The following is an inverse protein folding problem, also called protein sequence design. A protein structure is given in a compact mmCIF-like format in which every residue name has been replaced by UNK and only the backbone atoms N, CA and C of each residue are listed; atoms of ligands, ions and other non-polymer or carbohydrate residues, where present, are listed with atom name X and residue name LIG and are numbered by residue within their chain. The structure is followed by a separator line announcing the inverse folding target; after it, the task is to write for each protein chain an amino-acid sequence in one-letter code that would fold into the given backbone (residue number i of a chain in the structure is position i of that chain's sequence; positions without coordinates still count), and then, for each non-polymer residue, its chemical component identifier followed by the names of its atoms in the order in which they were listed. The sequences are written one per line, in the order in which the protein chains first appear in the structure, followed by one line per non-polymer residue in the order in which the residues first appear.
data_IF_384745296634
#
_entry.id   IF_384745296634
#
_cell.length_a   1.000
_cell.length_b   1.000
_cell.length_c   1.000
_cell.angle_alpha   90.00
_cell.angle_beta   90.00
_cell.angle_gamma   90.00
#
_symmetry.space_group_name_H-M   'P 1'
#
loop_
_entity.id
_entity.type
_entity.pdbx_description
1 polymer ?
#
# COMPACT_ATOMS: atom_id res chain seq x y z
N UNK A 1 -0.54 -10.02 17.92
CA UNK A 1 -1.50 -9.43 18.78
C UNK A 1 -2.71 -9.81 17.92
N UNK A 2 -3.86 -10.27 18.91
CA UNK A 2 -5.18 -10.76 18.74
C UNK A 2 -5.69 -9.60 17.50
N UNK A 3 -5.86 -10.07 16.39
CA UNK A 3 -7.04 -9.50 15.58
C UNK A 3 -8.64 -9.57 16.43
N UNK A 4 -8.51 -8.42 17.71
CA UNK A 4 -10.13 -8.34 17.99
C UNK A 4 -10.68 -7.67 17.25
N UNK A 5 -12.07 -7.98 16.56
CA UNK A 5 -13.42 -6.69 15.86
C UNK A 5 -13.52 -6.19 16.93
N UNK A 6 -13.24 -5.00 16.58
CA UNK A 6 -13.85 -3.41 17.33
C UNK A 6 -15.92 -3.12 16.97
N UNK A 7 -16.03 -3.26 18.19
CA UNK A 7 -17.24 -2.73 17.72
C UNK A 7 -17.58 -1.39 17.43
N UNK A 8 -18.49 -1.28 16.61
CA UNK A 8 -18.68 0.65 16.66
C UNK A 8 -19.93 0.69 17.94
N UNK A 9 -19.57 2.08 18.54
CA UNK A 9 -20.62 2.19 19.64
C UNK A 9 -21.63 3.02 19.80
N UNK A 10 -21.35 4.19 18.14
CA UNK A 10 -22.20 5.05 18.08
C UNK A 10 -22.64 5.20 16.59
N UNK A 11 -23.56 6.02 16.36
CA UNK A 11 -23.77 6.59 14.91
C UNK A 11 -23.87 5.57 14.02
N UNK A 12 -24.01 5.99 12.54
CA UNK A 12 -25.42 5.22 12.05
C UNK A 12 -24.80 3.66 11.62
N UNK A 13 -23.32 3.19 11.77
CA UNK A 13 -23.03 2.50 12.17
C UNK A 13 -22.65 1.59 12.85
N UNK A 14 -23.51 1.73 14.38
CA UNK A 14 -23.48 1.22 15.73
C UNK A 14 -23.62 -0.61 15.55
N UNK A 15 -23.08 -1.13 16.11
CA UNK A 15 -23.60 -2.83 16.24
C UNK A 15 -22.74 -3.30 15.28
N UNK A 16 -22.23 -2.41 14.28
CA UNK A 16 -21.32 -3.90 13.16
C UNK A 16 -19.72 -3.38 13.73
N UNK A 17 -18.96 -4.61 13.48
CA UNK A 17 -17.78 -5.30 13.48
C UNK A 17 -16.50 -4.79 12.42
N UNK A 18 -15.54 -4.17 12.89
CA UNK A 18 -14.54 -3.56 12.16
C UNK A 18 -13.23 -4.86 12.64
N UNK A 19 -12.94 -4.98 11.22
CA UNK A 19 -11.65 -5.78 11.68
C UNK A 19 -10.57 -5.41 10.50
N UNK A 20 -9.70 -4.88 10.99
CA UNK A 20 -8.76 -4.81 10.25
C UNK A 20 -7.88 -5.90 9.47
N UNK A 21 -7.58 -5.28 8.38
CA UNK A 21 -6.42 -5.93 7.61
C UNK A 21 -5.36 -6.43 8.08
N UNK A 22 -4.34 -7.36 8.01
CA UNK A 22 -3.38 -7.50 8.51
C UNK A 22 -2.07 -6.36 7.78
N UNK A 23 -1.15 -6.28 8.52
CA UNK A 23 0.08 -5.39 8.10
C UNK A 23 1.72 -5.80 8.06
N UNK A 24 1.67 -7.12 8.55
CA UNK A 24 3.03 -7.68 9.11
C UNK A 24 3.47 -7.90 7.62
N UNK A 25 3.58 -8.06 6.50
CA UNK A 25 3.61 -8.41 5.02
C UNK A 25 4.36 -6.80 4.46
N UNK A 26 3.57 -5.33 4.68
CA UNK A 26 3.81 -4.37 4.30
C UNK A 26 5.09 -3.66 5.62
N UNK A 27 4.78 -4.17 6.17
CA UNK A 27 5.72 -4.24 7.82
C UNK A 27 7.20 -4.35 7.66
N UNK A 28 7.07 -5.32 6.88
CA UNK A 28 9.05 -6.43 6.43
C UNK A 28 9.59 -4.97 5.36
N UNK A 29 8.50 -4.36 4.72
CA UNK A 29 9.13 -3.41 3.47
C UNK A 29 9.12 -2.31 4.05
N UNK A 30 8.98 -2.04 5.29
CA UNK A 30 8.89 -0.59 6.09
C UNK A 30 9.99 0.46 5.39
N UNK A 31 11.06 0.41 4.59
CA UNK A 31 11.97 1.56 4.20
C UNK A 31 11.41 1.71 2.35
N UNK A 32 10.92 0.92 1.72
CA UNK A 32 10.68 0.86 0.69
C UNK A 32 8.89 1.06 0.94
N UNK A 33 8.51 0.95 0.97
CA UNK A 33 7.42 1.44 1.98
C UNK A 33 6.90 2.86 1.57
N UNK A 34 8.28 3.52 2.62
CA UNK A 34 8.28 4.96 3.11
C UNK A 34 8.59 6.04 1.86
N UNK A 35 9.63 4.87 1.10
CA UNK A 35 10.13 5.80 -0.03
C UNK A 35 9.29 6.31 -0.90
N UNK A 36 8.44 4.65 -1.29
CA UNK A 36 7.53 4.81 -2.30
C UNK A 36 6.14 5.82 -1.92
N UNK A 37 6.06 5.55 -0.89
CA UNK A 37 4.95 6.58 -0.11
C UNK A 37 5.21 8.70 -0.53
N UNK A 38 6.95 8.58 -0.12
CA UNK A 38 7.27 10.02 -0.20
C UNK A 38 7.38 10.01 -1.74
N UNK A 39 7.58 8.96 -2.61
CA UNK A 39 8.02 9.59 -4.07
C UNK A 39 7.49 9.81 -5.42
N UNK A 40 6.15 8.21 -4.90
CA UNK A 40 4.81 8.37 -6.29
C UNK A 40 3.96 8.97 -5.49
N UNK A 41 3.43 8.98 -4.35
CA UNK A 41 2.21 9.71 -3.69
C UNK A 41 2.97 11.09 -2.66
N UNK A 42 3.67 11.52 -2.58
CA UNK A 42 3.94 12.94 -1.85
C UNK A 42 3.75 13.00 -0.59
N UNK A 43 3.40 11.82 -0.10
CA UNK A 43 3.01 11.32 1.51
C UNK A 43 4.07 10.97 2.27
N UNK A 44 4.19 11.89 3.37
CA UNK A 44 5.16 11.78 4.94
C UNK A 44 4.32 10.42 5.45
N UNK A 45 5.53 9.40 6.57
CA UNK A 45 5.10 8.41 7.50
C UNK A 45 3.83 9.54 8.66
N UNK A 46 2.69 8.96 8.67
CA UNK A 46 1.44 8.84 9.37
C UNK A 46 0.76 9.74 8.25
N UNK A 47 0.88 10.61 7.23
CA UNK A 47 -0.22 10.65 6.50
C UNK A 47 -0.92 9.86 5.66
N UNK A 48 -0.67 8.87 5.32
CA UNK A 48 -1.68 7.52 5.47
C UNK A 48 -1.63 6.26 6.16
N UNK A 49 -2.59 5.39 5.89
CA UNK A 49 -2.41 4.11 6.59
C UNK A 49 -2.71 3.20 4.69
N UNK A 50 -1.51 2.06 5.18
CA UNK A 50 -1.62 1.08 4.51
C UNK A 50 -1.51 -0.55 5.04
N UNK A 51 -1.97 -1.75 4.95
CA UNK A 51 -2.18 -2.79 4.88
C UNK A 51 -2.25 -4.10 3.89
N UNK A 52 -1.65 -5.21 3.97
CA UNK A 52 -1.38 -6.28 3.14
C UNK A 52 -2.65 -6.41 2.24
N UNK A 53 -3.57 -5.48 2.33
CA UNK A 53 -4.71 -5.67 1.48
C UNK A 53 -4.76 -4.29 0.28
N UNK A 54 -3.61 -3.28 1.29
CA UNK A 54 -3.97 -2.34 0.25
C UNK A 54 -3.68 -2.55 -1.06
N UNK A 55 -4.31 -1.57 -1.65
CA UNK A 55 -3.93 -1.04 -3.26
C UNK A 55 -3.43 0.20 -4.18
N UNK A 56 -2.64 0.23 -5.62
CA UNK A 56 -2.85 1.58 -5.66
C UNK A 56 -3.75 2.53 -6.01
N UNK A 57 -5.26 1.13 -6.16
CA UNK A 57 -6.52 2.07 -6.12
C UNK A 57 -7.10 3.12 -4.97
N UNK A 58 -6.77 2.48 -4.01
CA UNK A 58 -6.62 2.82 -3.02
C UNK A 58 -5.94 4.44 -2.55
N UNK A 59 -5.35 5.04 -3.63
CA UNK A 59 -4.27 6.12 -3.88
C UNK A 59 -5.14 6.90 -5.32
N UNK A 60 -6.00 6.62 -6.03
CA UNK A 60 -6.59 7.16 -7.01
C UNK A 60 -7.72 7.85 -6.90
N UNK A 61 -7.12 9.46 -7.66
CA UNK A 61 -8.36 9.92 -7.35
C UNK A 61 -7.97 11.18 -6.14
N UNK A 62 -6.98 11.09 -5.27
CA UNK A 62 -6.53 12.19 -4.36
C UNK A 62 -5.71 13.45 -4.98
N UNK A 63 -5.15 13.46 -6.42
CA UNK A 63 -4.43 14.52 -6.88
C UNK A 63 -4.68 14.28 -8.31
N UNK A 64 -5.99 14.41 -9.22
CA UNK A 64 -6.33 13.82 -9.88
C UNK A 64 -5.38 12.89 -11.26
N UNK A 65 -4.28 11.90 -10.27
CA UNK A 65 -3.59 11.36 -10.99
C UNK A 65 -4.46 9.57 -11.12
N UNK A 66 -4.84 9.51 -11.79
CA UNK A 66 -5.12 7.81 -12.35
C UNK A 66 -4.01 6.83 -12.17
N UNK A 67 -4.69 5.55 -12.11
CA UNK A 67 -4.05 4.40 -12.12
C UNK A 67 -2.53 4.32 -13.21
N UNK A 68 -2.60 4.47 -14.58
CA UNK A 68 -1.92 4.75 -14.94
C UNK A 68 -0.85 5.67 -14.67
N UNK A 69 -0.77 6.71 -14.61
CA UNK A 69 0.18 7.65 -14.31
C UNK A 69 0.96 7.10 -12.75
N UNK A 70 0.44 6.77 -11.88
CA UNK A 70 1.32 6.18 -10.66
C UNK A 70 2.13 5.00 -11.04
N UNK A 71 1.15 4.15 -12.04
CA UNK A 71 2.43 3.21 -12.92
C UNK A 71 3.34 3.34 -13.32
N UNK A 72 3.31 4.25 -14.32
CA UNK A 72 4.04 5.18 -15.23
C UNK A 72 5.33 6.04 -14.29
N UNK A 73 4.48 6.68 -13.22
CA UNK A 73 5.86 7.22 -12.11
C UNK A 73 6.10 6.07 -11.30
N UNK A 74 6.08 5.08 -10.70
CA UNK A 74 6.84 3.61 -10.27
C UNK A 74 7.90 3.56 -10.94
N UNK A 75 7.28 3.04 -12.60
CA UNK A 75 8.40 2.62 -13.77
C UNK A 75 9.50 3.73 -13.61
N UNK A 76 9.24 5.29 -13.69
CA UNK A 76 10.32 6.14 -13.89
C UNK A 76 11.35 6.21 -12.78
N UNK A 77 10.65 5.80 -11.72
CA UNK A 77 11.76 6.03 -10.15
C UNK A 77 12.16 5.25 -9.78
N UNK A 78 11.97 3.51 -10.14
CA UNK A 78 12.33 2.89 -9.83
C UNK A 78 12.99 1.43 -10.77
N UNK A 79 12.67 1.99 -12.54
CA UNK A 79 13.06 1.42 -13.35
C UNK A 79 12.01 -0.43 -14.06
N UNK A 80 10.60 0.01 -13.13
CA UNK A 80 10.13 -1.46 -12.70
C UNK A 80 8.71 -1.25 -13.46
N UNK A 81 8.39 -1.61 -14.47
CA UNK A 81 6.90 -1.96 -14.70
C UNK A 81 6.19 -3.18 -13.74
N UNK A 82 5.25 -2.30 -13.38
CA UNK A 82 4.29 -2.74 -12.60
C UNK A 82 2.93 -3.39 -13.20
N UNK A 83 2.41 -2.69 -14.28
CA UNK A 83 1.42 -3.25 -15.10
C UNK A 83 1.13 -4.52 -14.58
N UNK A 84 1.49 -5.82 -15.41
CA UNK A 84 1.03 -6.93 -14.76
C UNK A 84 1.04 -7.36 -13.65
N UNK A 85 1.13 -6.50 -12.93
CA UNK A 85 0.43 -7.10 -11.60
C UNK A 85 -0.91 -6.73 -11.43
N UNK A 86 -2.11 -8.01 -12.05
CA UNK A 86 -3.34 -7.39 -11.96
C UNK A 86 -3.90 -7.02 -10.79
N UNK A 87 -3.57 -7.10 -9.32
CA UNK A 87 -3.91 -7.02 -8.03
C UNK A 87 -3.78 -5.53 -7.98
N UNK A 88 -2.69 -5.09 -8.50
CA UNK A 88 -2.29 -3.89 -7.96
C UNK A 88 -1.71 -3.69 -6.70
N UNK A 89 -1.40 -4.67 -5.72
CA UNK A 89 -1.73 -4.79 -4.36
C UNK A 89 0.02 -4.09 -4.54
N UNK A 90 -0.27 -3.61 -2.93
CA UNK A 90 1.26 -2.83 -2.79
C UNK A 90 2.25 -3.20 -2.20
N UNK A 91 2.07 -4.55 -1.05
CA UNK A 91 2.65 -5.59 -0.82
C UNK A 91 3.53 -6.88 -1.88
N UNK A 92 2.75 -6.73 -3.23
CA UNK A 92 3.17 -7.25 -4.23
C UNK A 92 4.25 -6.34 -5.04
N UNK A 93 3.84 -4.95 -4.86
CA UNK A 93 5.15 -4.47 -5.52
C UNK A 93 5.92 -3.68 -4.52
N UNK A 94 6.19 -4.21 -3.30
CA UNK A 94 7.11 -3.40 -2.80
C UNK A 94 8.43 -4.79 -2.64
N UNK A 95 7.40 -6.21 -3.01
CA UNK A 95 8.26 -7.51 -2.64
C UNK A 95 8.98 -7.42 -4.24
N UNK A 96 8.43 -6.99 -5.23
CA UNK A 96 9.11 -6.76 -6.58
C UNK A 96 10.24 -5.62 -6.99
N UNK A 97 10.07 -4.19 -6.27
CA UNK A 97 10.73 -3.85 -5.99
C UNK A 97 12.59 -4.23 -4.96
N UNK A 98 11.86 -4.71 -4.03
CA UNK A 98 12.78 -5.51 -3.38
C UNK A 98 13.80 -6.30 -3.89
N UNK A 99 13.16 -7.58 -4.47
CA UNK A 99 14.01 -8.31 -5.27
C UNK A 99 14.87 -7.77 -6.12
N UNK A 100 14.14 -6.65 -7.09
CA UNK A 100 15.15 -6.02 -8.05
C UNK A 100 15.90 -5.23 -7.42
N UNK A 101 16.12 -4.52 -6.45
CA UNK A 101 17.47 -4.11 -5.90
C UNK A 101 18.35 -5.00 -5.17
N UNK A 102 17.72 -5.80 -3.90
CA UNK A 102 18.52 -6.13 -3.23
C UNK A 102 18.79 -8.16 -3.42
N UNK A 103 17.86 -8.82 -4.29
CA UNK A 103 17.49 -9.99 -5.14
C UNK A 103 16.42 -11.04 -3.93
N UNK A 104 16.47 -12.16 -4.20
CA UNK A 104 15.15 -12.47 -2.88
C UNK A 104 15.19 -12.74 -1.46
N UNK A 105 14.20 -11.59 -0.70
CA UNK A 105 14.07 -11.65 0.37
C UNK A 105 14.19 -13.33 1.42
N UNK A 106 15.36 -13.22 2.20
CA UNK A 106 15.62 -14.42 2.76
C UNK A 106 14.59 -14.80 3.77
#
# INVERSE_FOLDING_TARGET
MKKEDRVITSGPFKGKKIRFAPTNGVNMFMEISEELMRKIFDFEPREYLITDESSLYDFTGLDEMELIDIQKKIQDVYDLDVSDIVSENLLEIFMRIHRSKFGDPS
#
